data_IF_331537390341
#
_entry.id   IF_331537390341
#
_cell.length_a   1.000
_cell.length_b   1.000
_cell.length_c   1.000
_cell.angle_alpha   90.00
_cell.angle_beta   90.00
_cell.angle_gamma   90.00
#
_symmetry.space_group_name_H-M   'P 1'
#
loop_
_entity.id
_entity.type
_entity.pdbx_description
1 polymer ?
#
# COMPACT_ATOMS: atom_id res chain seq x y z
N UNK A 1 -11.00 -12.94 19.19
CA UNK A 1 -10.49 -13.43 18.15
C UNK A 1 -9.65 -14.38 17.77
N UNK A 2 -10.15 -15.69 17.05
CA UNK A 2 -9.77 -16.46 16.30
C UNK A 2 -8.82 -16.37 15.37
N UNK A 3 -7.61 -17.76 14.90
CA UNK A 3 -6.97 -16.95 13.72
C UNK A 3 -8.13 -16.93 12.42
N UNK A 4 -8.77 -18.16 12.75
CA UNK A 4 -9.77 -18.23 11.07
C UNK A 4 -10.45 -16.78 10.77
N UNK A 5 -11.03 -15.99 12.33
CA UNK A 5 -11.40 -14.43 11.65
C UNK A 5 -10.53 -14.13 11.41
N UNK A 6 -9.44 -13.58 11.63
CA UNK A 6 -8.18 -13.08 11.09
C UNK A 6 -7.99 -13.37 9.57
N UNK A 7 -7.58 -14.69 9.44
CA UNK A 7 -7.62 -14.98 8.03
C UNK A 7 -8.93 -14.34 7.42
N UNK A 8 -9.97 -14.90 7.60
CA UNK A 8 -11.05 -13.90 6.86
C UNK A 8 -11.26 -13.05 6.52
N UNK A 9 -10.86 -12.03 7.51
CA UNK A 9 -10.74 -10.58 7.38
C UNK A 9 -9.59 -10.31 6.14
N UNK A 10 -8.25 -11.15 6.45
CA UNK A 10 -7.49 -10.81 5.45
C UNK A 10 -7.73 -11.13 3.74
N UNK A 11 -8.32 -12.03 3.70
CA UNK A 11 -8.77 -12.32 2.89
C UNK A 11 -9.93 -11.74 2.06
N UNK A 12 -10.62 -11.23 2.73
CA UNK A 12 -11.70 -9.62 2.58
C UNK A 12 -11.11 -8.67 2.19
N UNK A 13 -10.14 -8.19 2.68
CA UNK A 13 -8.93 -6.86 2.69
C UNK A 13 -7.83 -7.40 1.27
N UNK A 14 -7.46 -8.38 0.53
CA UNK A 14 -7.20 -8.88 -0.38
C UNK A 14 -7.82 -8.30 -1.46
N UNK A 15 -9.29 -9.10 -1.68
CA UNK A 15 -10.48 -9.32 -2.56
C UNK A 15 -11.02 -7.73 -2.70
N UNK A 16 -10.67 -6.81 -1.48
CA UNK A 16 -10.97 -5.16 -1.91
C UNK A 16 -10.21 -4.94 -2.69
N UNK A 17 -9.13 -4.88 -2.11
CA UNK A 17 -7.38 -4.19 -2.72
C UNK A 17 -7.43 -4.57 -4.11
N UNK A 18 -7.71 -5.92 -4.39
CA UNK A 18 -7.71 -6.33 -5.85
C UNK A 18 -8.54 -5.54 -6.63
N UNK A 19 -10.11 -4.82 -5.72
CA UNK A 19 -10.85 -4.05 -7.18
C UNK A 19 -10.34 -3.01 -7.06
N UNK A 20 -9.79 -2.15 -6.28
CA UNK A 20 -9.17 -0.77 -5.94
C UNK A 20 -8.13 -0.93 -6.81
N UNK A 21 -6.99 -1.88 -7.12
CA UNK A 21 -5.77 -2.19 -7.85
C UNK A 21 -6.68 -2.15 -9.35
N UNK A 22 -7.64 -2.87 -9.36
CA UNK A 22 -8.06 -3.24 -10.87
C UNK A 22 -8.59 -1.41 -11.42
N UNK A 23 -9.21 -0.55 -10.76
CA UNK A 23 -9.78 0.37 -11.17
C UNK A 23 -9.04 1.30 -11.10
N UNK A 24 -7.84 1.25 -10.54
CA UNK A 24 -6.70 2.42 -10.17
C UNK A 24 -5.27 1.64 -10.48
N UNK A 25 -4.97 1.31 -11.75
CA UNK A 25 -3.65 0.47 -11.96
C UNK A 25 -2.39 1.45 -12.27
N UNK A 26 -2.38 2.67 -12.46
CA UNK A 26 -1.86 3.78 -12.90
C UNK A 26 -1.53 4.75 -11.62
N UNK A 27 -2.12 4.68 -10.10
CA UNK A 27 -2.25 5.03 -9.15
C UNK A 27 -1.57 3.76 -8.49
N UNK A 28 -1.90 2.52 -8.60
CA UNK A 28 -1.14 1.70 -7.96
C UNK A 28 0.55 1.47 -8.22
N UNK A 29 0.82 1.65 -9.92
CA UNK A 29 2.16 1.95 -10.24
C UNK A 29 3.19 2.86 -9.78
N UNK A 30 2.35 4.51 -9.53
CA UNK A 30 2.91 5.48 -8.79
C UNK A 30 3.64 4.94 -7.47
N UNK A 31 2.18 4.37 -7.11
CA UNK A 31 2.33 4.46 -5.61
C UNK A 31 4.13 3.44 -5.26
N UNK A 32 3.80 2.43 -5.57
CA UNK A 32 5.00 1.26 -5.75
C UNK A 32 6.19 1.97 -6.53
N UNK A 33 6.36 3.01 -7.37
CA UNK A 33 7.49 3.44 -7.73
C UNK A 33 8.17 4.82 -6.49
N UNK A 34 7.10 5.29 -6.28
CA UNK A 34 7.07 6.20 -5.24
C UNK A 34 7.81 6.04 -3.67
N UNK A 35 7.36 4.33 -3.57
CA UNK A 35 7.67 4.04 -2.41
C UNK A 35 9.43 3.46 -2.77
N UNK A 36 9.11 2.88 -4.08
CA UNK A 36 10.85 1.84 -4.13
C UNK A 36 12.09 3.32 -4.42
N UNK A 37 11.56 4.48 -4.82
CA UNK A 37 12.35 5.83 -4.91
C UNK A 37 12.87 6.38 -3.69
N UNK A 38 12.07 6.38 -2.64
CA UNK A 38 12.14 7.01 -1.28
C UNK A 38 13.13 5.79 -0.44
N UNK A 39 13.01 4.55 -0.95
CA UNK A 39 13.57 3.40 -0.12
C UNK A 39 15.51 3.67 -0.96
N UNK A 40 15.18 3.58 -2.04
CA UNK A 40 16.24 3.90 -2.57
C UNK A 40 17.53 4.81 -2.85
N UNK A 41 16.37 6.17 -2.40
CA UNK A 41 17.66 7.72 -2.50
C UNK A 41 17.56 7.98 -1.37
N UNK A 42 18.59 8.90 -0.67
CA UNK A 42 18.66 9.44 0.42
C UNK A 42 17.05 10.83 -0.11
N UNK A 43 16.68 10.87 0.99
CA UNK A 43 15.26 11.84 0.65
C UNK A 43 16.15 12.94 1.76
N UNK A 44 15.70 14.32 0.88
CA UNK A 44 16.05 15.40 1.40
C UNK A 44 14.93 15.99 2.33
N UNK A 45 15.22 16.87 3.30
CA UNK A 45 14.56 17.44 4.84
C UNK A 45 13.14 18.23 3.70
N UNK A 46 13.32 18.66 2.83
CA UNK A 46 12.53 19.95 1.63
C UNK A 46 11.78 18.98 1.32
N UNK A 47 12.19 17.77 0.89
CA UNK A 47 11.21 17.01 0.08
C UNK A 47 10.48 15.88 0.78
N UNK A 48 10.74 15.91 1.91
CA UNK A 48 10.07 14.64 3.19
C UNK A 48 8.45 15.50 3.03
N UNK A 49 7.88 16.12 3.08
CA UNK A 49 6.48 16.29 3.51
C UNK A 49 5.74 16.40 2.01
N UNK A 50 6.73 16.61 1.01
CA UNK A 50 5.47 16.37 -0.20
C UNK A 50 5.92 14.75 -0.85
N UNK A 51 6.97 14.14 -0.57
CA UNK A 51 6.80 12.97 -0.94
C UNK A 51 5.79 11.87 0.31
N UNK A 52 5.84 12.36 1.22
CA UNK A 52 4.56 11.37 2.49
C UNK A 52 3.28 12.35 2.25
N UNK A 53 3.25 13.10 2.06
CA UNK A 53 1.72 13.96 1.43
C UNK A 53 1.53 12.88 -0.26
N UNK A 54 2.45 13.21 -0.91
CA UNK A 54 1.83 12.31 -2.23
C UNK A 54 1.51 11.02 -2.17
N UNK A 55 2.41 10.21 -1.27
CA UNK A 55 2.34 8.60 -0.69
C UNK A 55 0.84 8.72 -0.02
N UNK A 56 0.35 9.85 0.53
CA UNK A 56 -0.89 9.04 1.40
C UNK A 56 -2.03 9.64 0.64
N UNK A 57 -2.02 11.01 -0.62
CA UNK A 57 -3.00 11.05 -1.72
C UNK A 57 -3.08 9.94 -2.31
N UNK A 58 -2.18 9.04 -2.86
CA UNK A 58 -2.68 8.01 -3.91
C UNK A 58 -2.88 7.14 -2.96
N UNK A 59 -2.77 6.74 -1.88
CA UNK A 59 -3.19 5.52 -0.38
C UNK A 59 -4.75 6.10 -0.84
N UNK A 60 -5.28 6.95 -0.91
CA UNK A 60 -6.45 7.95 -0.32
C UNK A 60 -7.56 7.32 -1.84
N UNK A 61 -6.76 7.83 -3.02
CA UNK A 61 -7.40 7.58 -4.38
C UNK A 61 -7.49 6.12 -4.52
N UNK A 62 -6.60 5.09 -3.78
CA UNK A 62 -6.70 3.50 -4.14
C UNK A 62 -7.75 3.11 -3.37
N UNK A 63 -8.21 4.15 -1.86
CA UNK A 63 -9.57 3.98 -0.74
C UNK A 63 -9.58 5.04 0.01
N UNK A 64 -10.66 5.47 -1.03
CA UNK A 64 -11.50 7.00 -0.99
C UNK A 64 -12.44 6.61 0.51
N UNK A 65 -12.58 5.73 1.00
CA UNK A 65 -13.72 5.33 1.87
C UNK A 65 -13.36 4.37 2.90
N UNK A 66 -11.79 3.79 3.19
CA UNK A 66 -10.85 3.09 4.43
C UNK A 66 -11.69 2.39 4.36
N UNK A 67 -12.22 1.30 2.95
CA UNK A 67 -12.98 0.30 2.96
C UNK A 67 -12.38 -1.42 3.77
N UNK A 68 -11.14 -0.91 4.42
CA UNK A 68 -10.42 -2.30 4.88
C UNK A 68 -9.79 -2.66 3.75
N UNK A 69 -9.70 -1.99 3.06
CA UNK A 69 -8.52 -2.52 2.17
C UNK A 69 -7.32 -2.50 2.88
N UNK A 70 -6.04 -2.92 2.28
CA UNK A 70 -4.47 -3.18 2.55
C UNK A 70 -3.84 -1.87 2.93
N UNK A 71 -4.46 -0.52 2.27
CA UNK A 71 -3.95 0.96 1.92
C UNK A 71 -4.78 1.46 3.24
N UNK A 72 -5.61 1.33 3.88
CA UNK A 72 -6.17 1.80 5.15
C UNK A 72 -4.74 1.89 6.08
N UNK A 73 -4.16 0.67 6.43
CA UNK A 73 -3.63 0.40 7.31
C UNK A 73 -2.12 1.38 7.44
N UNK A 74 -1.93 1.65 5.92
CA UNK A 74 -0.59 2.57 5.73
C UNK A 74 -0.92 3.50 6.02
N UNK A 75 -2.21 4.67 5.94
CA UNK A 75 -2.57 5.55 5.83
C UNK A 75 -2.26 6.05 6.62
N UNK A 76 -2.68 5.12 7.98
CA UNK A 76 -2.83 6.05 9.22
C UNK A 76 -1.10 5.94 9.47
N UNK A 77 -0.19 5.17 8.99
CA UNK A 77 1.21 5.22 9.26
C UNK A 77 1.91 6.20 8.85
N UNK A 78 1.37 6.46 7.69
CA UNK A 78 2.31 7.99 6.83
C UNK A 78 1.29 9.17 7.21
N UNK A 79 0.12 9.23 7.64
CA UNK A 79 0.10 10.48 8.19
C UNK A 79 0.52 11.21 9.11
N UNK A 80 1.60 12.54 8.56
CA UNK A 80 2.34 12.97 9.33
C UNK A 80 1.98 13.58 10.47
N UNK A 81 2.40 13.27 12.01
CA UNK A 81 2.03 13.42 13.00
C UNK A 81 3.47 14.21 13.76
N UNK A 82 4.62 14.08 13.56
CA UNK A 82 5.92 14.24 13.61
C UNK A 82 6.91 14.89 12.73
N UNK A 83 8.37 15.44 12.89
CA UNK A 83 9.53 15.06 12.35
C UNK A 83 10.45 13.94 12.35
N UNK A 84 10.03 13.56 13.16
CA UNK A 84 10.66 11.80 13.61
C UNK A 84 10.03 10.79 12.60
N UNK A 85 9.14 11.10 12.35
CA UNK A 85 8.23 10.39 11.04
C UNK A 85 9.17 9.91 10.33
N UNK A 86 10.47 11.09 9.56
CA UNK A 86 11.07 10.71 8.62
C UNK A 86 12.20 9.76 8.68
N UNK A 87 12.97 9.41 9.73
CA UNK A 87 13.68 8.52 9.97
C UNK A 87 12.78 6.81 9.83
N UNK A 88 11.39 6.91 9.94
CA UNK A 88 10.78 5.68 10.03
C UNK A 88 9.90 5.43 9.11
N UNK A 89 9.81 6.81 7.97
CA UNK A 89 9.05 6.66 6.44
C UNK A 89 9.87 5.69 5.67
N UNK A 90 11.44 5.71 5.56
CA UNK A 90 11.83 4.26 4.66
C UNK A 90 11.18 2.97 5.00
N UNK A 91 11.44 2.94 6.80
CA UNK A 91 11.14 1.41 7.17
C UNK A 91 9.23 1.57 6.32
N UNK A 92 8.71 1.93 6.64
CA UNK A 92 7.13 2.27 6.49
C UNK A 92 7.56 1.97 4.46
N UNK A 93 7.58 2.78 3.85
CA UNK A 93 7.73 2.20 2.71
C UNK A 93 8.40 1.17 2.27
N UNK A 94 9.21 0.19 2.87
CA UNK A 94 9.48 -1.01 2.89
C UNK A 94 8.91 -1.87 3.38
N UNK A 95 8.20 -1.78 4.46
CA UNK A 95 6.99 -2.67 4.92
C UNK A 95 5.80 -2.52 3.93
N UNK A 96 5.33 -1.42 3.57
CA UNK A 96 4.69 -0.94 2.27
C UNK A 96 4.60 -1.85 1.16
N UNK A 97 6.11 -1.86 0.31
CA UNK A 97 6.68 -3.02 -0.44
C UNK A 97 6.48 -4.61 -0.15
N UNK A 98 6.86 -5.05 0.75
CA UNK A 98 6.55 -5.99 1.29
C UNK A 98 5.29 -6.86 1.16
N UNK A 99 4.44 -5.87 1.95
CA UNK A 99 3.09 -6.22 1.60
C UNK A 99 2.08 -5.94 0.61
N UNK A 100 2.86 -5.13 -0.79
CA UNK A 100 2.68 -5.17 -1.74
C UNK A 100 2.65 -6.24 -2.82
N UNK A 101 4.05 -6.72 -2.79
CA UNK A 101 5.18 -7.56 -2.98
C UNK A 101 4.24 -9.32 -2.77
N UNK A 102 3.93 -9.47 -1.53
CA UNK A 102 2.80 -10.71 -1.16
C UNK A 102 1.39 -10.28 -1.94
N UNK A 103 0.81 -8.85 -2.04
CA UNK A 103 -0.24 -9.06 -2.78
C UNK A 103 -0.41 -9.45 -4.16
N UNK A 104 1.04 -8.98 -5.17
CA UNK A 104 1.20 -9.05 -5.94
C UNK A 104 1.49 -10.74 -6.78
N UNK A 105 1.89 -11.74 -5.92
CA UNK A 105 2.09 -13.21 -5.55
C UNK A 105 0.56 -13.43 -6.09
N UNK A 106 -0.02 -13.19 -4.92
CA UNK A 106 -0.94 -13.51 -4.46
C UNK A 106 -2.58 -13.23 -5.45
N UNK A 107 -2.52 -11.82 -5.72
CA UNK A 107 -2.95 -11.71 -7.14
C UNK A 107 -2.46 -13.05 -8.30
N UNK A 108 -1.29 -12.78 -8.18
CA UNK A 108 -0.82 -13.90 -10.01
C UNK A 108 -1.55 -14.93 -9.71
N UNK A 109 -1.37 -15.93 -8.46
CA UNK A 109 -1.87 -17.08 -8.53
C UNK A 109 -3.15 -16.93 -8.57
N UNK A 110 -3.97 -16.25 -7.83
CA UNK A 110 -5.49 -16.29 -8.05
C UNK A 110 -5.78 -15.92 -9.30
N UNK A 111 -5.53 -15.12 -10.04
CA UNK A 111 -6.09 -14.87 -11.20
C UNK A 111 -5.29 -15.64 -12.53
N UNK A 112 -4.22 -16.19 -12.44
CA UNK A 112 -3.97 -16.95 -13.55
C UNK A 112 -4.59 -18.44 -13.51
N UNK A 113 -5.63 -18.92 -12.45
CA UNK A 113 -6.17 -19.52 -12.07
C UNK A 113 -7.66 -19.20 -12.92
N UNK A 114 -7.74 -17.79 -13.19
CA UNK A 114 -9.08 -17.53 -13.97
C UNK A 114 -9.28 -17.38 -15.36
N UNK A 115 -7.21 -17.86 -16.04
CA UNK A 115 -7.56 -18.26 -17.64
C UNK A 115 -7.42 -18.91 -18.05
N UNK A 116 -8.14 -20.10 -17.78
CA UNK A 116 -8.43 -21.56 -18.45
C UNK A 116 -10.21 -21.61 -18.31
N UNK A 117 -10.35 -21.27 -19.87
CA UNK A 117 -10.89 -21.99 -20.33
C UNK A 117 -11.67 -21.75 -22.06
#
# INVERSE_FOLDING_TARGET
MTVEELEQRWKNALATTQSAVTRHPGEYRELKSLAAEIVARPLDIGDYLPATKKLVALLQKMDPGGKGTIFYFFNKRFAPSSIWDVCWLRLECRDLLAHLAVFDKWHMNTCRLKVVK
#
